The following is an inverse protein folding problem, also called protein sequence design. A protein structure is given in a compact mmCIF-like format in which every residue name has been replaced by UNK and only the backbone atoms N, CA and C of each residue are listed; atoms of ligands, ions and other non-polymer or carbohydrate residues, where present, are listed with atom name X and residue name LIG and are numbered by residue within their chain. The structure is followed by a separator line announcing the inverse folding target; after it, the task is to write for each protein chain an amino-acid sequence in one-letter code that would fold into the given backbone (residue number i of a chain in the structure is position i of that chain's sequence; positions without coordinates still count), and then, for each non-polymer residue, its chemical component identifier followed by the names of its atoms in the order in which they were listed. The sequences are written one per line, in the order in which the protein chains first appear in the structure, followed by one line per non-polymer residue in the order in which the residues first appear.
data_IF_874788190704
#
_entry.id   IF_874788190704
#
_cell.length_a   1.000
_cell.length_b   1.000
_cell.length_c   1.000
_cell.angle_alpha   90.00
_cell.angle_beta   90.00
_cell.angle_gamma   90.00
#
_symmetry.space_group_name_H-M   'P 1'
#
loop_
_entity.id
_entity.type
_entity.pdbx_description
1 polymer ?
#
# COMPACT_ATOMS: atom_id res chain seq x y z
N UNK A 1 18.91 -4.05 3.47
CA UNK A 1 17.90 -3.77 3.79
C UNK A 1 17.29 -3.42 2.28
N UNK A 2 15.67 -4.04 2.46
CA UNK A 2 14.80 -3.95 1.48
C UNK A 2 14.03 -4.89 1.68
N UNK A 3 13.05 -5.37 0.47
CA UNK A 3 12.15 -6.58 0.31
C UNK A 3 12.77 -8.28 -0.41
N UNK A 4 11.93 -9.05 0.28
CA UNK A 4 12.34 -10.10 0.04
C UNK A 4 11.29 -11.24 0.14
N UNK A 5 11.10 -11.71 -1.24
CA UNK A 5 9.53 -12.37 -1.40
C UNK A 5 9.72 -13.94 -1.13
N UNK A 6 9.27 -14.53 -0.35
CA UNK A 6 9.28 -15.72 0.20
C UNK A 6 8.35 -16.54 -0.61
N UNK A 7 6.87 -15.97 -0.35
CA UNK A 7 6.28 -16.72 -1.34
C UNK A 7 5.41 -15.85 -2.33
N UNK A 8 4.91 -16.40 -3.40
CA UNK A 8 4.06 -16.04 -4.83
C UNK A 8 3.27 -17.06 -5.38
N UNK A 9 2.29 -17.62 -4.58
CA UNK A 9 1.42 -18.55 -5.35
C UNK A 9 -0.15 -18.59 -5.26
N UNK A 10 -1.07 -19.05 -6.28
CA UNK A 10 -2.57 -19.45 -5.92
C UNK A 10 -2.42 -19.82 -4.22
N UNK A 11 -4.13 -19.54 -4.05
CA UNK A 11 -4.64 -19.89 -3.32
C UNK A 11 -6.14 -20.23 -3.55
N UNK A 12 -6.34 -21.29 -2.52
CA UNK A 12 -8.40 -21.62 -2.37
C UNK A 12 -8.73 -22.05 -1.47
N UNK A 13 -9.98 -21.98 -1.02
CA UNK A 13 -10.68 -22.46 0.50
C UNK A 13 -10.31 -21.51 1.56
N UNK A 14 -10.04 -19.82 1.37
CA UNK A 14 -9.67 -19.13 1.87
C UNK A 14 -10.72 -17.83 2.01
N UNK A 15 -11.48 -17.98 3.18
CA UNK A 15 -12.96 -16.74 2.94
C UNK A 15 -12.30 -15.93 3.90
N UNK A 16 -12.66 -14.43 2.64
CA UNK A 16 -12.51 -13.19 2.57
C UNK A 16 -13.46 -12.68 2.60
N UNK A 17 -14.12 -11.32 3.34
CA UNK A 17 -15.11 -10.49 3.64
C UNK A 17 -16.73 -10.82 3.28
N UNK A 18 -16.44 -12.61 4.97
CA UNK A 18 -17.68 -13.21 4.76
C UNK A 18 -17.80 -13.52 4.12
N UNK A 19 -16.63 -14.94 3.60
CA UNK A 19 -17.31 -15.73 2.17
C UNK A 19 -17.54 -15.19 0.95
N UNK A 20 -17.61 -13.71 0.67
CA UNK A 20 -17.85 -13.27 -0.55
C UNK A 20 -16.53 -13.67 -1.95
N UNK A 21 -15.78 -13.69 -1.16
CA UNK A 21 -13.87 -14.10 -1.70
C UNK A 21 -13.28 -15.06 -1.27
N UNK A 22 -12.91 -16.25 -1.73
CA UNK A 22 -12.31 -17.67 -1.39
C UNK A 22 -11.12 -18.00 -2.15
N UNK A 23 -10.44 -17.32 -3.17
CA UNK A 23 -9.64 -18.21 -4.15
C UNK A 23 -8.56 -16.34 -4.55
N UNK A 24 -7.31 -16.64 -4.96
CA UNK A 24 -6.85 -15.50 -5.59
C UNK A 24 -5.29 -15.91 -5.78
N UNK A 25 -4.41 -14.62 -5.60
CA UNK A 25 -2.91 -14.57 -5.35
C UNK A 25 -2.93 -14.87 -3.99
N UNK A 26 -1.70 -15.71 -3.64
CA UNK A 26 -1.28 -14.98 -1.96
C UNK A 26 0.13 -15.01 -2.27
N UNK A 27 0.88 -13.60 -1.46
CA UNK A 27 2.16 -13.23 -0.90
C UNK A 27 2.59 -13.26 -0.27
N UNK A 28 3.69 -13.85 0.03
CA UNK A 28 4.47 -13.35 1.64
C UNK A 28 5.76 -12.61 1.26
N UNK A 29 5.81 -11.82 1.98
CA UNK A 29 7.16 -10.86 1.85
C UNK A 29 7.91 -10.40 3.30
N UNK A 30 9.13 -10.20 3.27
CA UNK A 30 9.73 -9.82 4.48
C UNK A 30 10.53 -8.70 4.40
N UNK A 31 10.25 -7.08 4.65
CA UNK A 31 10.83 -5.68 4.75
C UNK A 31 11.77 -5.54 6.16
N UNK A 32 12.63 -5.46 5.48
CA UNK A 32 13.87 -5.51 6.41
C UNK A 32 14.03 -4.00 6.53
N UNK A 33 13.87 -3.20 7.35
CA UNK A 33 13.17 -1.80 7.66
C UNK A 33 14.92 -1.41 8.44
N UNK A 34 15.48 -1.45 8.73
CA UNK A 34 16.45 -1.42 9.86
C UNK A 34 16.96 0.35 10.05
N UNK A 35 17.46 1.19 8.65
CA UNK A 35 17.31 2.70 8.33
C UNK A 35 16.52 3.23 8.42
N UNK A 36 15.01 2.57 7.75
CA UNK A 36 13.93 2.95 7.04
C UNK A 36 13.17 3.33 8.06
N UNK A 37 13.16 3.27 9.84
CA UNK A 37 12.43 3.80 10.61
C UNK A 37 12.82 4.84 11.10
N UNK A 38 11.80 5.65 11.67
CA UNK A 38 12.50 6.63 13.01
C UNK A 38 13.65 6.30 13.51
N UNK A 39 14.12 7.36 14.22
CA UNK A 39 15.11 7.47 14.93
C UNK A 39 14.85 6.94 16.35
N UNK A 40 13.52 7.54 17.17
CA UNK A 40 13.31 6.68 17.68
C UNK A 40 12.85 5.59 18.62
N UNK A 41 12.62 4.68 17.43
CA UNK A 41 12.51 3.65 17.01
C UNK A 41 13.47 2.43 17.18
N UNK A 42 14.11 3.12 16.43
CA UNK A 42 15.60 2.08 15.93
C UNK A 42 16.00 2.83 17.64
N UNK A 43 16.53 2.92 18.35
CA UNK A 43 16.89 3.43 19.76
C UNK A 43 16.07 2.33 20.85
N UNK A 44 15.09 2.21 20.45
CA UNK A 44 14.03 1.36 21.35
C UNK A 44 14.19 -0.17 20.79
N UNK A 45 13.97 -0.12 19.65
CA UNK A 45 14.24 -1.58 19.21
C UNK A 45 15.22 -2.78 18.93
N UNK A 46 15.72 -3.43 19.75
CA UNK A 46 16.66 -4.28 19.61
C UNK A 46 17.21 -4.60 17.99
N UNK A 47 18.78 -4.76 17.95
CA UNK A 47 19.10 -5.33 16.30
C UNK A 47 18.95 -6.11 16.00
N UNK A 48 18.24 -6.20 14.51
CA UNK A 48 17.73 -7.36 14.14
C UNK A 48 15.72 -7.51 14.35
N UNK A 49 15.50 -6.58 15.23
CA UNK A 49 14.01 -6.69 15.08
C UNK A 49 12.98 -6.13 14.48
N UNK A 50 14.06 -5.36 13.33
CA UNK A 50 13.00 -4.28 12.56
C UNK A 50 12.77 -5.05 11.59
N UNK A 51 12.21 -6.28 11.46
CA UNK A 51 11.86 -7.23 10.49
C UNK A 51 10.11 -7.10 10.10
N UNK A 52 9.37 -7.04 9.29
CA UNK A 52 8.39 -6.85 8.88
C UNK A 52 8.05 -7.75 8.02
N UNK A 53 7.03 -8.26 8.98
CA UNK A 53 6.29 -9.47 7.66
C UNK A 53 5.08 -9.18 6.79
N UNK A 54 4.49 -9.10 5.75
CA UNK A 54 3.25 -8.70 4.92
C UNK A 54 2.57 -10.18 4.09
N UNK A 55 2.41 -10.32 4.59
CA UNK A 55 0.93 -11.72 4.48
C UNK A 55 0.02 -10.94 3.29
N UNK A 56 -0.16 -11.28 1.90
CA UNK A 56 -1.52 -10.81 1.07
C UNK A 56 -2.58 -11.62 0.69
N UNK A 57 -3.77 -11.51 0.33
CA UNK A 57 -4.47 -12.36 0.15
C UNK A 57 -5.37 -11.51 -1.16
N UNK A 58 -4.70 -11.54 -2.43
CA UNK A 58 -5.39 -11.25 -3.18
C UNK A 58 -6.46 -11.71 -3.99
N UNK A 59 -7.61 -11.56 -3.82
CA UNK A 59 -8.84 -12.13 -4.52
C UNK A 59 -9.35 -10.84 -5.41
N UNK A 60 -8.49 -10.20 -6.18
CA UNK A 60 -9.28 -9.12 -6.78
C UNK A 60 -11.10 -9.57 -7.05
N UNK A 61 -11.79 -8.18 -7.20
CA UNK A 61 -11.68 -6.86 -6.32
C UNK A 61 -11.25 -6.76 -5.23
N UNK A 62 -11.34 -7.68 -4.33
CA UNK A 62 -10.95 -7.89 -2.91
C UNK A 62 -9.41 -8.15 -2.71
N UNK A 63 -8.69 -7.43 -1.66
CA UNK A 63 -7.55 -7.90 -1.21
C UNK A 63 -7.14 -7.59 0.42
N UNK A 64 -6.77 -8.33 0.88
CA UNK A 64 -6.43 -8.59 2.31
C UNK A 64 -4.96 -8.28 2.58
N UNK A 65 -4.55 -7.52 3.07
CA UNK A 65 -2.74 -7.80 3.36
C UNK A 65 -2.70 -7.24 5.28
N UNK A 66 -1.95 -8.05 5.91
CA UNK A 66 -1.61 -8.22 7.19
C UNK A 66 0.12 -8.34 6.85
N UNK A 67 0.12 -6.96 8.37
CA UNK A 67 1.52 -6.81 8.08
C UNK A 67 2.16 -6.70 9.89
N UNK A 68 2.72 -7.58 10.29
CA UNK A 68 3.23 -7.89 11.66
C UNK A 68 4.69 -8.04 11.78
N UNK A 69 5.33 -7.91 13.23
CA UNK A 69 6.65 -7.93 13.41
C UNK A 69 6.68 -9.49 14.43
N UNK A 70 6.70 -10.73 13.83
CA UNK A 70 6.55 -11.83 14.89
C UNK A 70 7.72 -12.09 15.82
N UNK A 71 9.12 -11.35 15.29
CA UNK A 71 10.40 -12.09 15.92
C UNK A 71 10.30 -10.83 17.53
N UNK A 72 9.96 -9.91 17.65
CA UNK A 72 9.90 -8.80 18.72
C UNK A 72 8.55 -8.47 19.21
N UNK A 73 7.46 -7.70 18.30
CA UNK A 73 6.22 -7.05 19.01
C UNK A 73 5.30 -8.54 19.15
N UNK A 74 5.31 -9.49 18.35
CA UNK A 74 4.28 -10.87 18.34
C UNK A 74 2.90 -10.02 18.03
N UNK A 75 2.25 -10.37 19.14
CA UNK A 75 0.65 -9.88 19.51
C UNK A 75 1.10 -8.75 19.08
N UNK A 76 1.38 -7.71 19.65
CA UNK A 76 1.36 -6.46 20.02
C UNK A 76 1.47 -5.58 19.15
N UNK A 77 1.41 -6.44 18.00
CA UNK A 77 1.82 -5.23 16.54
C UNK A 77 1.06 -6.06 15.27
N UNK A 78 0.13 -4.67 14.83
CA UNK A 78 -0.44 -5.64 13.70
C UNK A 78 -0.91 -4.44 12.88
N UNK A 79 -0.66 -4.36 11.45
CA UNK A 79 -1.33 -3.78 10.38
C UNK A 79 -2.16 -4.64 9.62
N UNK A 80 -3.64 -4.50 9.07
CA UNK A 80 -4.22 -4.64 8.34
C UNK A 80 -5.09 -3.56 7.34
N UNK A 81 -4.64 -4.02 6.43
CA UNK A 81 -4.97 -3.42 5.03
C UNK A 81 -6.25 -3.97 4.41
N UNK A 82 -7.27 -3.66 4.41
CA UNK A 82 -8.57 -4.59 3.56
C UNK A 82 -8.65 -3.74 1.96
N UNK A 83 -8.80 -3.58 0.95
CA UNK A 83 -9.25 -3.21 0.06
C UNK A 83 -10.13 -3.65 -0.63
N UNK A 84 -10.89 -3.06 -1.32
CA UNK A 84 -12.23 -3.28 -2.43
C UNK A 84 -12.26 -2.24 -3.62
N UNK A 85 -12.27 -2.54 -4.34
CA UNK A 85 -12.20 -2.02 -5.58
C UNK A 85 -13.38 -1.36 -6.53
N UNK A 86 -13.79 -0.81 -6.70
CA UNK A 86 -15.29 -0.64 -7.04
C UNK A 86 -15.21 0.08 -8.12
N UNK A 87 -16.35 0.09 -9.26
CA UNK A 87 -16.51 0.93 -10.31
C UNK A 87 -17.40 2.33 -10.39
N UNK A 88 -16.96 2.74 -9.22
CA UNK A 88 -17.87 4.37 -8.52
C UNK A 88 -17.15 5.15 -8.00
N UNK A 89 -17.32 6.21 -7.61
CA UNK A 89 -16.46 7.73 -7.88
C UNK A 89 -16.20 7.96 -6.03
N UNK A 90 -16.49 6.93 -5.16
CA UNK A 90 -15.85 7.04 -3.77
C UNK A 90 -17.46 7.21 -2.95
N UNK A 91 -18.75 7.07 -3.32
CA UNK A 91 -19.76 7.21 -2.59
C UNK A 91 -20.22 6.12 -2.30
N UNK A 92 -20.35 5.05 -2.14
CA UNK A 92 -20.38 3.95 -1.48
C UNK A 92 -19.61 3.63 0.02
N UNK A 93 -20.49 4.03 1.11
CA UNK A 93 -20.62 3.43 2.43
C UNK A 93 -20.43 2.20 3.23
N UNK A 94 -19.23 2.01 3.85
CA UNK A 94 -19.25 0.92 4.35
C UNK A 94 -19.44 -0.56 3.94
N UNK A 95 -18.10 -0.70 2.51
CA UNK A 95 -18.05 -1.64 1.93
C UNK A 95 -17.80 -2.65 2.61
N UNK A 96 -16.55 -2.63 3.04
CA UNK A 96 -16.22 -4.07 4.21
C UNK A 96 -17.19 -4.38 4.93
N UNK A 97 -18.27 -3.90 5.28
CA UNK A 97 -19.15 -4.32 5.70
C UNK A 97 -18.66 -4.50 7.51
N UNK A 98 -18.24 -3.65 8.15
CA UNK A 98 -17.76 -3.22 9.66
C UNK A 98 -18.95 -3.10 10.38
N UNK A 99 -18.90 -3.76 11.66
CA UNK A 99 -19.59 -4.10 12.74
C UNK A 99 -20.17 -2.39 13.19
N UNK A 100 -21.24 -1.91 13.43
CA UNK A 100 -21.77 -0.49 14.16
C UNK A 100 -20.57 0.14 15.18
N UNK A 101 -19.82 -0.66 16.13
CA UNK A 101 -18.84 -0.06 16.89
C UNK A 101 -17.35 0.15 16.03
N UNK A 102 -17.04 -0.79 14.77
CA UNK A 102 -16.22 -0.17 14.38
C UNK A 102 -16.38 0.86 13.62
N UNK A 103 -17.31 0.76 12.83
CA UNK A 103 -18.12 2.00 12.08
C UNK A 103 -17.70 3.49 12.48
N UNK A 104 -18.25 3.17 14.02
CA UNK A 104 -17.98 4.69 14.46
C UNK A 104 -16.70 5.15 14.90
N UNK A 105 -15.96 4.31 14.68
CA UNK A 105 -14.49 4.47 15.12
C UNK A 105 -13.63 5.25 13.33
N UNK A 106 -14.62 4.66 12.79
CA UNK A 106 -13.30 5.02 11.66
C UNK A 106 -13.57 6.30 11.15
N UNK A 107 -12.44 6.85 10.87
CA UNK A 107 -12.36 7.95 10.07
C UNK A 107 -12.44 7.87 8.35
N UNK A 108 -12.73 8.55 7.58
CA UNK A 108 -13.02 8.53 6.11
C UNK A 108 -11.94 9.83 5.89
N UNK A 109 -11.02 9.65 4.80
CA UNK A 109 -10.23 10.12 4.34
C UNK A 109 -9.92 10.10 2.81
N UNK A 110 -10.66 10.70 1.99
CA UNK A 110 -10.26 10.76 0.20
C UNK A 110 -8.70 11.36 0.02
N UNK A 111 -7.92 10.90 -0.68
CA UNK A 111 -7.09 10.91 -1.42
C UNK A 111 -7.06 11.40 -2.76
N UNK A 112 -6.52 12.65 -3.22
CA UNK A 112 -6.70 13.47 -4.22
C UNK A 112 -5.24 13.46 -4.90
N UNK A 113 -5.34 12.04 -6.01
CA UNK A 113 -3.71 11.66 -6.87
C UNK A 113 -3.39 13.60 -7.53
N UNK A 114 -4.00 14.31 -8.01
CA UNK A 114 -3.79 15.68 -8.70
C UNK A 114 -3.64 16.47 -7.63
N UNK A 115 -4.39 16.81 -6.55
CA UNK A 115 -5.14 17.89 -5.94
C UNK A 115 -4.07 17.66 -4.06
N UNK A 116 -3.95 16.19 -3.86
CA UNK A 116 -3.62 16.30 -2.32
C UNK A 116 -2.19 16.95 -2.43
N UNK A 117 -1.49 17.49 -1.04
CA UNK A 117 -0.10 17.81 -0.60
C UNK A 117 0.92 16.33 -0.84
N UNK A 118 2.38 17.07 -2.14
CA UNK A 118 2.70 16.10 -1.61
C UNK A 118 4.60 16.61 -1.51
N UNK A 119 5.20 15.80 -0.40
CA UNK A 119 6.56 16.67 0.07
C UNK A 119 7.22 17.08 -0.58
N UNK A 120 8.13 17.68 -0.88
CA UNK A 120 8.98 18.39 -1.79
C UNK A 120 10.15 17.25 -1.57
N UNK A 121 10.64 16.09 -1.25
CA UNK A 121 11.48 15.12 -0.60
C UNK A 121 10.76 14.09 -1.80
N UNK A 122 9.34 13.86 -1.72
CA UNK A 122 8.88 12.91 -2.83
C UNK A 122 8.41 13.39 -4.24
N UNK A 123 8.07 14.39 -3.99
CA UNK A 123 7.70 15.16 -5.55
C UNK A 123 8.68 15.05 -6.59
N UNK A 124 8.03 14.49 -7.58
CA UNK A 124 8.82 14.44 -8.85
C UNK A 124 7.82 14.63 -10.44
N UNK A 125 8.46 15.28 -10.85
CA UNK A 125 7.64 16.13 -12.56
C UNK A 125 7.23 14.94 -12.44
N UNK A 126 7.58 13.71 -13.21
CA UNK A 126 7.29 12.33 -14.06
C UNK A 126 6.81 11.57 -13.61
N UNK A 127 6.02 11.55 -12.02
CA UNK A 127 5.15 11.13 -11.02
C UNK A 127 4.02 12.22 -10.67
N UNK A 128 3.81 13.59 -11.57
CA UNK A 128 2.42 14.49 -11.61
C UNK A 128 1.58 14.19 -12.34
N UNK A 129 0.47 13.51 -11.46
CA UNK A 129 -0.69 13.46 -12.79
C UNK A 129 -1.19 14.57 -13.15
N UNK A 130 -1.01 15.49 -12.74
CA UNK A 130 -1.18 17.45 -12.89
C UNK A 130 -0.68 17.51 -14.58
N UNK A 131 0.23 16.97 -15.03
CA UNK A 131 1.88 17.05 -15.63
C UNK A 131 1.33 15.92 -16.84
N UNK A 132 0.79 15.16 -16.61
CA UNK A 132 1.10 13.38 -17.19
C UNK A 132 -0.23 13.07 -18.10
N UNK A 133 0.13 13.18 -19.45
CA UNK A 133 -1.23 12.93 -20.59
C UNK A 133 -0.59 11.21 -21.43
N UNK A 134 -1.29 10.58 -20.97
CA UNK A 134 -0.84 9.26 -21.77
C UNK A 134 -0.89 9.44 -22.77
N UNK A 135 -0.18 8.50 -23.39
CA UNK A 135 0.11 8.67 -25.26
C UNK A 135 -0.49 7.42 -25.54
N UNK A 136 -0.97 6.30 -24.80
CA UNK A 136 -1.87 5.21 -25.07
C UNK A 136 -2.98 5.22 -25.07
N UNK A 137 -3.44 6.26 -24.21
CA UNK A 137 -5.25 6.23 -23.76
C UNK A 137 -5.75 7.76 -23.61
N UNK A 138 -4.45 8.25 -24.38
CA UNK A 138 -5.46 9.90 -24.36
C UNK A 138 -6.01 10.46 -22.35
N UNK A 139 -5.58 9.82 -21.50
CA UNK A 139 -5.92 10.28 -20.25
C UNK A 139 -5.16 11.33 -19.75
N UNK A 140 -6.07 12.12 -18.87
CA UNK A 140 -5.04 13.05 -18.48
C UNK A 140 -4.65 14.47 -19.54
N UNK A 141 -3.98 15.49 -18.51
CA UNK A 141 -3.73 15.53 -16.94
C UNK A 141 -5.13 15.91 -16.37
N UNK A 142 -4.77 15.57 -15.21
CA UNK A 142 -5.99 15.30 -13.84
C UNK A 142 -5.75 17.21 -13.73
N UNK A 143 -6.82 18.01 -13.82
CA UNK A 143 -6.48 19.65 -13.81
C UNK A 143 -7.78 20.03 -12.81
N UNK A 144 -7.85 20.57 -11.78
CA UNK A 144 -8.51 21.04 -10.76
C UNK A 144 -9.30 20.46 -10.07
N UNK A 145 -10.23 21.29 -9.28
CA UNK A 145 -10.96 20.07 -8.04
C UNK A 145 -11.69 19.10 -8.58
N UNK A 146 -12.29 19.64 -9.41
CA UNK A 146 -13.56 18.29 -9.76
C UNK A 146 -13.16 17.55 -11.18
N UNK A 147 -11.56 17.31 -11.52
CA UNK A 147 -10.79 16.11 -12.31
C UNK A 147 -11.95 14.89 -12.06
N UNK A 148 -12.32 14.41 -11.39
CA UNK A 148 -12.70 13.46 -11.32
C UNK A 148 -14.23 13.35 -11.46
N UNK A 149 -14.75 14.05 -12.03
CA UNK A 149 -16.49 14.36 -12.61
C UNK A 149 -16.34 14.24 -13.89
N UNK A 150 -14.59 14.44 -14.89
CA UNK A 150 -14.39 14.92 -16.29
C UNK A 150 -13.38 14.10 -16.76
N UNK A 151 -13.42 12.94 -15.63
CA UNK A 151 -12.80 11.72 -16.22
C UNK A 151 -13.64 10.02 -16.37
N UNK A 152 -13.09 9.45 -17.25
CA UNK A 152 -14.16 8.90 -17.76
C UNK A 152 -12.71 7.44 -18.67
N UNK A 153 -12.80 5.76 -18.17
CA UNK A 153 -13.15 5.11 -16.74
C UNK A 153 -12.62 5.78 -15.52
N UNK A 154 -14.04 5.40 -14.56
CA UNK A 154 -13.16 6.22 -13.04
C UNK A 154 -13.54 4.77 -11.89
N UNK A 155 -12.55 4.54 -10.93
CA UNK A 155 -13.07 3.68 -10.45
C UNK A 155 -12.34 3.96 -8.67
N UNK A 156 -12.55 3.95 -7.53
CA UNK A 156 -12.50 3.58 -6.04
C UNK A 156 -12.04 2.35 -5.56
N UNK A 157 -10.42 2.44 -5.09
CA UNK A 157 -9.89 1.83 -4.30
C UNK A 157 -10.23 2.40 -2.44
N UNK A 158 -11.17 1.42 -1.99
CA UNK A 158 -11.69 1.43 -0.42
C UNK A 158 -10.74 1.06 0.23
N UNK A 159 -9.45 1.43 0.82
CA UNK A 159 -8.93 0.73 1.39
C UNK A 159 -9.24 1.79 2.98
N UNK A 160 -9.48 0.23 3.75
CA UNK A 160 -9.40 0.30 5.45
C UNK A 160 -7.97 -0.39 5.63
N UNK A 161 -7.70 0.34 7.00
CA UNK A 161 -6.12 0.25 7.17
C UNK A 161 -6.72 0.23 9.04
N UNK A 162 -6.34 -0.82 9.69
CA UNK A 162 -6.80 -0.85 11.28
C UNK A 162 -5.53 -1.15 11.53
N UNK A 163 -4.74 -0.59 12.34
CA UNK A 163 -3.27 -0.44 13.02
C UNK A 163 -3.55 -1.21 15.03
N UNK A 164 -2.64 -1.96 15.26
CA UNK A 164 -2.97 -2.03 16.59
C UNK A 164 -1.39 -1.94 16.62
N UNK A 165 -1.08 -1.37 17.61
CA UNK A 165 0.28 -1.40 18.52
C UNK A 165 0.32 -0.81 19.82
N UNK A 166 0.61 -2.48 20.68
CA UNK A 166 0.42 -2.47 21.94
C UNK A 166 1.84 -2.31 22.74
N UNK A 167 2.29 -0.67 23.17
CA UNK A 167 3.09 -0.23 23.51
C UNK A 167 3.25 0.72 24.44
N UNK A 168 2.98 0.57 26.08
CA UNK A 168 3.07 1.54 26.63
C UNK A 168 3.85 3.05 27.09
N UNK A 169 3.00 3.72 26.68
CA UNK A 169 3.21 5.38 26.65
C UNK A 169 4.19 5.56 25.18
N UNK A 170 3.27 4.83 24.24
CA UNK A 170 4.27 4.81 22.75
C UNK A 170 2.78 4.24 21.67
N UNK A 171 1.70 3.68 22.08
CA UNK A 171 1.02 3.65 21.43
C UNK A 171 0.33 4.44 20.70
N UNK A 172 -0.16 5.55 20.90
CA UNK A 172 -1.03 6.50 19.93
C UNK A 172 -0.26 6.88 19.08
N UNK A 173 0.84 7.64 19.44
CA UNK A 173 2.10 8.00 18.80
C UNK A 173 2.75 6.96 17.55
N UNK A 174 2.64 5.94 17.69
CA UNK A 174 3.04 4.86 16.80
C UNK A 174 1.74 4.83 15.59
N UNK A 175 0.46 4.53 16.00
CA UNK A 175 -0.77 4.24 15.40
C UNK A 175 -1.05 5.67 14.60
N UNK A 176 -0.82 6.59 14.97
CA UNK A 176 -1.12 8.10 13.81
C UNK A 176 0.23 7.77 13.11
N UNK A 177 1.55 7.56 13.75
CA UNK A 177 2.68 7.73 12.63
C UNK A 177 2.35 6.90 11.68
N UNK A 178 2.19 5.53 11.95
CA UNK A 178 1.68 4.57 10.79
C UNK A 178 0.52 5.22 9.87
N UNK A 179 -0.86 5.59 10.20
CA UNK A 179 -1.94 5.87 9.58
C UNK A 179 -1.22 7.12 8.66
N UNK A 180 -0.58 7.91 8.95
CA UNK A 180 -0.08 9.22 8.43
C UNK A 180 1.17 8.78 7.13
N UNK A 181 1.93 7.36 7.64
CA UNK A 181 2.96 6.67 6.34
C UNK A 181 2.23 6.00 5.46
N UNK A 182 0.66 5.24 5.86
CA UNK A 182 0.11 4.78 4.73
C UNK A 182 -0.64 5.75 4.02
N UNK A 183 -0.80 6.58 4.45
CA UNK A 183 -1.61 7.92 3.40
C UNK A 183 -0.50 8.31 2.97
N UNK A 184 0.46 8.82 3.08
CA UNK A 184 1.65 8.78 2.22
C UNK A 184 1.97 7.90 1.23
N UNK A 185 2.17 7.11 1.80
CA UNK A 185 2.23 5.59 0.75
C UNK A 185 1.27 5.76 -0.29
N UNK A 186 0.31 5.37 0.13
CA UNK A 186 -1.19 5.87 -0.98
C UNK A 186 -1.10 7.00 -1.80
N UNK A 187 -0.82 7.76 -1.74
CA UNK A 187 -1.42 9.13 -2.57
C UNK A 187 0.40 9.15 -3.48
N UNK A 188 1.61 8.81 -2.73
CA UNK A 188 2.73 8.74 -3.96
C UNK A 188 2.73 7.51 -5.07
N UNK A 189 2.16 6.46 -4.00
CA UNK A 189 1.87 4.59 -5.12
C UNK A 189 1.04 5.54 -6.49
N UNK A 190 -0.08 5.84 -5.86
CA UNK A 190 -1.41 5.91 -6.61
C UNK A 190 -1.10 7.15 -7.95
N UNK A 191 -0.46 8.05 -7.29
CA UNK A 191 0.27 9.08 -8.71
C UNK A 191 0.95 8.48 -9.96
N UNK A 192 1.99 7.41 -9.14
CA UNK A 192 3.04 6.66 -10.17
C UNK A 192 2.03 5.70 -10.79
N UNK A 193 1.14 5.21 -10.02
CA UNK A 193 0.01 3.93 -10.99
C UNK A 193 -0.43 4.78 -12.21
N UNK A 194 -1.07 6.05 -11.98
CA UNK A 194 -1.51 6.74 -13.05
C UNK A 194 -0.75 7.34 -14.26
N UNK A 195 0.90 7.99 -13.69
CA UNK A 195 1.59 8.86 -14.39
C UNK A 195 2.60 7.20 -15.61
N UNK A 196 2.71 6.05 -14.81
CA UNK A 196 2.94 5.26 -15.20
C UNK A 196 2.16 4.19 -16.53
N UNK A 197 0.73 4.94 -16.55
CA UNK A 197 -0.24 4.04 -17.50
C UNK A 197 0.17 3.44 -18.66
N UNK A 198 1.16 4.52 -19.65
CA UNK A 198 1.98 4.01 -20.83
C UNK A 198 2.37 2.43 -20.60
N UNK A 199 3.26 2.25 -19.46
CA UNK A 199 3.74 1.07 -18.84
C UNK A 199 2.96 0.06 -18.87
N UNK A 200 1.97 0.00 -18.15
CA UNK A 200 1.54 -1.16 -17.73
C UNK A 200 0.17 -1.35 -18.72
N UNK A 201 -0.59 -0.13 -19.19
CA UNK A 201 -1.54 -0.26 -19.95
C UNK A 201 -1.19 -1.12 -21.22
N UNK A 202 -2.44 -1.85 -21.54
CA UNK A 202 -2.16 -3.37 -22.51
C UNK A 202 -1.48 -5.05 -22.16
N UNK A 203 -0.98 -4.76 -20.86
CA UNK A 203 0.09 -5.48 -20.10
C UNK A 203 -1.22 -6.17 -19.99
N UNK A 204 -0.28 -8.29 -20.36
CA UNK A 204 -1.58 -9.09 -19.94
C UNK A 204 -0.73 -9.89 -18.61
N UNK A 205 -2.06 -10.67 -18.04
CA UNK A 205 -2.16 -10.52 -16.62
C UNK A 205 -0.30 -12.04 -16.96
N UNK A 206 -0.08 -12.51 -17.82
CA UNK A 206 0.81 -13.20 -17.93
C UNK A 206 2.16 -12.68 -18.03
N UNK A 207 2.28 -11.79 -18.72
CA UNK A 207 3.37 -10.67 -18.81
C UNK A 207 3.19 -10.06 -17.25
N UNK A 208 2.38 -9.68 -16.32
CA UNK A 208 3.13 -9.92 -14.64
C UNK A 208 3.08 -10.45 -14.44
N UNK A 209 3.34 -11.85 -14.58
CA UNK A 209 3.67 -12.69 -13.83
C UNK A 209 5.10 -12.93 -14.26
N UNK A 210 5.28 -12.74 -15.41
CA UNK A 210 6.66 -12.80 -16.31
C UNK A 210 7.50 -11.82 -15.72
N UNK A 211 7.21 -10.55 -15.01
CA UNK A 211 7.65 -9.62 -14.58
C UNK A 211 7.81 -9.56 -13.20
N UNK A 212 6.88 -10.33 -12.42
CA UNK A 212 6.65 -10.21 -10.75
C UNK A 212 8.22 -11.46 -10.93
N UNK A 213 8.15 -12.50 -11.54
CA UNK A 213 9.36 -13.54 -11.54
C UNK A 213 11.02 -12.81 -11.77
N UNK A 214 11.03 -12.01 -12.54
CA UNK A 214 11.92 -11.49 -12.88
C UNK A 214 12.37 -10.21 -11.32
N UNK A 215 11.56 -9.49 -11.21
CA UNK A 215 11.92 -8.56 -10.10
C UNK A 215 12.24 -9.34 -8.81
N UNK A 216 11.75 -10.58 -8.45
CA UNK A 216 12.19 -11.09 -7.25
C UNK A 216 13.59 -11.56 -7.22
N UNK A 217 14.38 -12.02 -8.83
CA UNK A 217 15.52 -12.49 -9.20
C UNK A 217 16.43 -10.78 -9.08
N UNK A 218 16.07 -10.02 -9.28
CA UNK A 218 16.75 -8.26 -9.14
C UNK A 218 16.46 -8.03 -7.88
N UNK A 219 15.48 -8.18 -7.16
CA UNK A 219 15.32 -8.01 -5.50
C UNK A 219 16.13 -8.45 -4.48
N UNK A 220 16.17 -9.99 -4.76
CA UNK A 220 16.85 -10.57 -3.65
C UNK A 220 18.78 -10.50 -3.94
N UNK A 221 19.08 -9.98 -5.38
CA UNK A 221 20.35 -9.72 -5.80
C UNK A 221 20.85 -8.18 -5.40
N UNK A 222 19.72 -7.59 -5.43
CA UNK A 222 20.01 -5.61 -4.95
C UNK A 222 20.03 -5.85 -3.36
N UNK A 223 19.04 -6.66 -2.81
CA UNK A 223 19.38 -6.99 -1.23
C UNK A 223 20.71 -7.88 -1.09
N UNK A 224 21.42 -8.07 -1.62
CA UNK A 224 22.61 -9.00 -1.24
C UNK A 224 24.29 -7.97 -1.97
N UNK A 225 24.05 -7.02 -2.72
CA UNK A 225 25.06 -6.71 -3.50
C UNK A 225 24.71 -5.10 -3.61
N UNK A 226 23.23 -4.72 -3.70
CA UNK A 226 23.14 -3.61 -3.72
C UNK A 226 23.46 -2.26 -2.36
N UNK A 227 23.07 -1.08 -2.54
CA UNK A 227 23.35 0.16 -1.31
C UNK A 227 21.55 0.22 -1.44
N UNK A 228 21.60 0.80 -0.05
CA UNK A 228 20.44 1.38 0.87
C UNK A 228 19.97 2.65 -0.17
N UNK A 229 18.90 2.37 -0.81
CA UNK A 229 17.93 3.23 -1.73
C UNK A 229 16.59 3.63 -1.02
N UNK A 230 15.40 4.06 -1.73
CA UNK A 230 13.96 4.55 -1.66
C UNK A 230 13.77 5.52 -0.69
N UNK A 231 12.49 5.64 -0.15
CA UNK A 231 11.64 6.62 0.82
C UNK A 231 12.18 6.33 1.84
N UNK A 232 13.02 7.10 3.06
CA UNK A 232 13.23 6.92 4.30
C UNK A 232 12.11 7.76 5.58
N UNK A 233 11.52 7.28 6.51
CA UNK A 233 10.56 7.59 7.50
C UNK A 233 11.02 9.12 7.88
N UNK A 234 9.84 10.11 7.48
CA UNK A 234 10.56 11.41 8.05
C UNK A 234 10.79 11.28 9.47
N UNK A 235 12.20 12.31 10.12
CA UNK A 235 12.25 12.29 11.34
C UNK A 235 11.55 13.35 12.02
N UNK A 236 10.30 13.17 12.92
CA UNK A 236 9.76 14.07 13.65
C UNK A 236 11.12 14.42 14.94
#
# INVERSE_FOLDING_TARGET
EGIEVLKNEPFTDHPLLGGKYSSGQYTYKIYHLASKVPAFIRLLAPKGSLEIHEEAWNAYPYCKTVITNPKFMKDNFKVIIDSLHLADQGDSDNVHQLPPEKLKQREVVHIDIANDPVTPADYKDDEDPTKFKSEKTGRGPLVGADWKKKVDPVMTCYKLVTCEFKWFGLQSRIENFIQKSERRLFTNFHRQVFCWMDRWHGLTMEDIRAIEDKVKEELDKQRQEGEVRGTKADSD
#
